data_IF_026337408724
#
_entry.id   IF_026337408724
#
_cell.length_a   1.000
_cell.length_b   1.000
_cell.length_c   1.000
_cell.angle_alpha   90.00
_cell.angle_beta   90.00
_cell.angle_gamma   90.00
#
_symmetry.space_group_name_H-M   'P 1'
#
loop_
_entity.id
_entity.type
_entity.pdbx_description
1 polymer ?
#
# COMPACT_ATOMS: atom_id res chain seq x y z
N UNK A 1 -41.07 -17.97 8.23
CA UNK A 1 -40.24 -19.14 8.99
C UNK A 1 -39.44 -18.04 10.17
N UNK A 2 -39.92 -17.45 11.53
CA UNK A 2 -40.94 -18.42 12.59
C UNK A 2 -40.66 -19.97 12.70
N UNK A 3 -39.36 -20.54 13.28
CA UNK A 3 -38.94 -20.95 14.59
C UNK A 3 -37.82 -21.69 13.85
N UNK A 4 -36.84 -21.03 14.11
CA UNK A 4 -35.52 -21.42 14.94
C UNK A 4 -34.72 -20.91 15.53
N UNK A 5 -35.64 -20.05 16.60
CA UNK A 5 -34.41 -18.86 17.09
C UNK A 5 -34.45 -19.58 18.89
N UNK A 6 -35.28 -20.47 19.28
CA UNK A 6 -35.43 -20.96 20.48
C UNK A 6 -34.84 -22.13 20.85
N UNK A 7 -33.78 -22.07 21.33
CA UNK A 7 -33.04 -23.19 22.00
C UNK A 7 -31.20 -22.84 21.45
N UNK A 8 -30.56 -22.37 22.59
CA UNK A 8 -29.27 -21.70 22.94
C UNK A 8 -29.14 -20.71 23.56
N UNK A 9 -29.96 -19.87 24.56
CA UNK A 9 -29.63 -18.99 25.04
C UNK A 9 -30.03 -19.79 26.72
N UNK A 10 -29.21 -20.17 27.26
CA UNK A 10 -28.39 -20.72 28.55
C UNK A 10 -27.51 -21.37 28.76
N UNK A 11 -26.67 -20.62 29.95
CA UNK A 11 -25.61 -21.13 30.24
C UNK A 11 -24.14 -20.36 29.29
N UNK A 12 -23.67 -18.64 29.40
CA UNK A 12 -22.94 -18.54 29.79
C UNK A 12 -22.85 -17.33 30.49
N UNK A 13 -22.45 -17.44 31.63
CA UNK A 13 -22.20 -16.44 33.34
C UNK A 13 -21.36 -14.85 32.92
N UNK A 14 -22.33 -14.20 33.90
CA UNK A 14 -22.49 -12.67 33.97
C UNK A 14 -21.03 -12.15 33.60
N UNK A 15 -20.20 -12.56 33.73
CA UNK A 15 -18.22 -11.90 34.32
C UNK A 15 -17.76 -11.61 32.50
N UNK A 16 -17.74 -12.28 31.86
CA UNK A 16 -16.73 -11.75 30.46
C UNK A 16 -17.23 -10.85 29.85
N UNK A 17 -18.33 -10.04 30.07
CA UNK A 17 -19.31 -8.65 29.28
C UNK A 17 -18.23 -7.43 29.73
N UNK A 18 -18.14 -7.50 31.18
CA UNK A 18 -17.16 -6.03 31.31
C UNK A 18 -15.67 -5.64 30.74
N UNK A 19 -14.76 -7.38 30.66
CA UNK A 19 -13.32 -7.02 30.22
C UNK A 19 -13.20 -6.58 28.81
N UNK A 20 -14.44 -7.25 27.74
CA UNK A 20 -14.09 -6.99 26.49
C UNK A 20 -14.70 -5.26 26.05
N UNK A 21 -15.31 -4.72 26.74
CA UNK A 21 -15.60 -3.54 26.56
C UNK A 21 -15.01 -2.84 27.65
N UNK A 22 -13.69 -2.81 28.14
CA UNK A 22 -12.88 -2.45 29.10
C UNK A 22 -11.42 -1.81 27.89
N UNK A 23 -11.26 -3.20 27.11
CA UNK A 23 -10.43 -3.05 26.05
C UNK A 23 -10.41 -2.02 24.79
N UNK A 24 -11.76 -2.16 24.36
CA UNK A 24 -12.16 -1.11 23.77
C UNK A 24 -12.33 0.38 23.68
N UNK A 25 -12.50 0.69 24.90
CA UNK A 25 -12.57 2.05 25.56
C UNK A 25 -10.61 2.97 25.46
N UNK A 26 -10.32 1.66 26.36
CA UNK A 26 -8.44 2.53 26.40
C UNK A 26 -7.82 2.57 24.95
N UNK A 27 -7.77 1.44 23.92
CA UNK A 27 -6.98 2.10 23.07
C UNK A 27 -7.37 2.45 21.36
N UNK A 28 -8.32 3.29 21.50
CA UNK A 28 -8.92 4.50 21.04
C UNK A 28 -8.26 5.45 20.99
N UNK A 29 -8.42 6.38 22.33
CA UNK A 29 -7.73 7.67 22.58
C UNK A 29 -5.97 7.90 22.36
N UNK A 30 -5.84 6.87 22.29
CA UNK A 30 -4.23 7.25 22.51
C UNK A 30 -3.51 7.18 21.15
N UNK A 31 -4.07 7.08 19.88
CA UNK A 31 -3.82 7.52 18.50
C UNK A 31 -4.44 8.94 18.50
N UNK A 32 -5.45 9.26 18.98
CA UNK A 32 -6.01 10.70 19.04
C UNK A 32 -5.57 12.00 19.88
N UNK A 33 -4.72 11.94 20.73
CA UNK A 33 -3.83 12.84 21.28
C UNK A 33 -2.14 12.92 20.78
N UNK A 34 -2.10 11.93 20.06
CA UNK A 34 -0.41 11.92 19.63
C UNK A 34 -0.32 13.10 18.08
N UNK A 35 -1.79 13.14 17.83
CA UNK A 35 -2.18 14.53 16.37
C UNK A 35 -2.24 15.73 16.87
N UNK A 36 -3.09 15.75 18.09
CA UNK A 36 -3.05 17.39 18.13
C UNK A 36 -2.47 18.64 18.88
N UNK A 37 -0.87 18.18 18.91
CA UNK A 37 0.29 19.15 19.62
C UNK A 37 1.14 19.13 18.50
N UNK A 38 0.70 20.02 17.51
CA UNK A 38 1.62 20.40 16.73
C UNK A 38 0.72 21.91 15.49
N UNK A 39 0.49 22.78 16.41
CA UNK A 39 0.14 23.98 16.13
C UNK A 39 1.85 25.02 16.24
N UNK A 40 2.23 24.76 14.98
CA UNK A 40 3.38 25.64 14.89
C UNK A 40 3.19 26.63 13.29
N UNK A 41 2.82 27.48 14.01
CA UNK A 41 2.54 28.73 12.88
C UNK A 41 3.85 28.37 11.90
N UNK A 42 4.41 27.93 11.27
CA UNK A 42 5.23 28.33 9.76
C UNK A 42 4.77 28.86 8.44
N UNK A 43 5.21 30.02 8.12
CA UNK A 43 4.82 30.84 6.64
C UNK A 43 5.87 29.23 5.86
N UNK A 44 5.48 29.23 4.37
CA UNK A 44 6.17 28.20 3.51
C UNK A 44 7.15 29.02 2.80
N UNK A 45 8.18 28.55 2.87
CA UNK A 45 9.54 29.04 2.27
C UNK A 45 9.99 28.70 0.95
N UNK A 46 9.07 29.92 0.10
CA UNK A 46 9.34 29.38 -1.03
C UNK A 46 10.95 29.72 -1.73
N UNK A 47 11.44 28.64 -2.08
CA UNK A 47 12.47 28.37 -2.99
C UNK A 47 12.27 28.38 -4.39
N UNK A 48 12.54 29.84 -4.92
CA UNK A 48 12.03 29.76 -6.52
C UNK A 48 13.15 28.80 -7.24
N UNK A 49 12.02 28.52 -7.92
CA UNK A 49 12.68 27.17 -9.33
C UNK A 49 12.61 27.83 -10.17
N UNK A 50 12.99 28.49 -11.19
CA UNK A 50 12.40 29.18 -12.67
C UNK A 50 11.53 28.61 -13.48
N UNK A 51 10.54 29.38 -13.67
CA UNK A 51 9.26 28.53 -14.62
C UNK A 51 9.38 29.40 -15.61
N UNK A 52 10.58 28.31 -16.80
CA UNK A 52 10.12 28.06 -18.19
C UNK A 52 9.49 27.26 -18.77
N UNK A 53 8.44 26.76 -18.63
CA UNK A 53 8.23 25.85 -19.93
C UNK A 53 6.34 25.38 -19.68
N UNK A 54 5.76 26.10 -20.88
CA UNK A 54 4.00 25.90 -20.38
C UNK A 54 3.34 25.45 -19.92
N UNK A 55 2.66 26.06 -19.03
CA UNK A 55 1.71 25.13 -18.22
C UNK A 55 0.24 24.73 -18.50
N UNK A 56 0.21 23.46 -19.11
CA UNK A 56 -0.82 22.21 -19.50
C UNK A 56 -0.92 21.54 -18.61
N UNK A 57 -2.57 21.39 -18.11
CA UNK A 57 -2.61 20.05 -17.17
C UNK A 57 -1.66 18.95 -18.06
N UNK A 58 -0.94 17.65 -17.39
CA UNK A 58 -0.87 16.60 -17.88
C UNK A 58 -1.83 16.03 -18.63
N UNK A 59 -3.11 16.07 -17.79
CA UNK A 59 -3.97 15.49 -18.79
C UNK A 59 -4.70 16.31 -19.91
N UNK A 60 -4.74 17.56 -19.98
CA UNK A 60 -4.85 18.19 -20.94
C UNK A 60 -3.41 17.83 -22.12
N UNK A 61 -2.44 17.32 -22.24
CA UNK A 61 -0.69 16.77 -23.15
C UNK A 61 -1.91 15.35 -23.02
N UNK A 62 -2.41 14.40 -22.18
CA UNK A 62 -2.27 13.30 -22.77
C UNK A 62 -4.04 12.99 -23.21
N UNK A 63 -4.47 14.32 -23.76
CA UNK A 63 -5.82 14.45 -24.35
C UNK A 63 -5.44 14.80 -25.42
N UNK A 64 -4.30 15.67 -25.76
CA UNK A 64 -3.74 15.87 -27.18
C UNK A 64 -3.05 14.92 -27.94
N UNK A 65 -2.66 14.23 -27.00
CA UNK A 65 -1.85 12.84 -27.50
C UNK A 65 -2.94 12.04 -27.94
N UNK A 66 -3.40 11.92 -29.33
CA UNK A 66 -3.61 11.26 -29.79
C UNK A 66 -5.10 10.11 -28.96
N UNK A 67 -6.50 10.42 -30.30
CA UNK A 67 -7.48 9.67 -30.06
C UNK A 67 -7.11 8.25 -30.02
N UNK A 68 -6.24 7.84 -31.01
CA UNK A 68 -5.87 6.38 -30.45
C UNK A 68 -5.24 5.66 -29.19
N UNK A 69 -4.27 6.27 -28.40
CA UNK A 69 -3.89 5.79 -27.38
C UNK A 69 -4.97 5.94 -26.12
N UNK A 70 -6.01 6.71 -26.00
CA UNK A 70 -7.70 6.73 -25.47
C UNK A 70 -7.96 5.51 -25.77
N UNK A 71 -8.64 5.04 -26.92
CA UNK A 71 -9.37 3.86 -27.49
C UNK A 71 -8.18 2.46 -26.88
N UNK A 72 -7.17 2.80 -26.68
CA UNK A 72 -6.75 1.56 -26.64
C UNK A 72 -6.18 1.41 -25.19
N UNK A 73 -6.55 1.93 -24.08
CA UNK A 73 -6.73 1.97 -22.75
C UNK A 73 -8.40 1.50 -22.90
N UNK A 74 -8.82 2.04 -23.40
CA UNK A 74 -10.37 1.60 -23.38
C UNK A 74 -10.35 0.05 -23.53
N UNK A 75 -9.81 -0.27 -24.98
CA UNK A 75 -10.26 -1.78 -25.11
C UNK A 75 -9.05 -2.64 -23.86
N UNK A 76 -7.84 -2.09 -23.84
CA UNK A 76 -7.28 -2.74 -22.38
C UNK A 76 -8.41 -3.11 -21.42
N UNK A 77 -8.98 -1.94 -20.91
CA UNK A 77 -10.04 -1.88 -19.93
C UNK A 77 -10.93 -3.27 -19.57
N UNK A 78 -11.78 -3.23 -21.05
CA UNK A 78 -12.65 -4.10 -21.66
C UNK A 78 -11.65 -5.61 -21.68
N UNK A 79 -10.56 -5.35 -21.75
CA UNK A 79 -9.96 -6.74 -22.12
C UNK A 79 -9.67 -7.80 -20.48
N UNK A 80 -9.55 -7.10 -19.76
CA UNK A 80 -9.03 -7.30 -18.25
C UNK A 80 -10.66 -7.42 -17.41
N UNK A 81 -11.65 -6.44 -17.83
CA UNK A 81 -13.26 -7.06 -17.44
C UNK A 81 -13.19 -8.15 -18.07
N UNK A 82 -13.57 -8.55 -19.25
CA UNK A 82 -13.97 -9.86 -19.53
C UNK A 82 -12.85 -11.33 -19.20
N UNK A 83 -11.71 -11.05 -19.22
CA UNK A 83 -10.85 -12.18 -18.58
C UNK A 83 -10.91 -11.98 -16.96
N UNK A 84 -11.55 -11.57 -15.83
CA UNK A 84 -11.73 -11.50 -14.74
C UNK A 84 -13.66 -12.14 -14.90
N UNK A 85 -14.34 -11.72 -15.30
CA UNK A 85 -15.64 -12.63 -15.93
C UNK A 85 -15.49 -13.92 -16.29
N UNK A 86 -14.87 -14.11 -16.82
CA UNK A 86 -14.05 -15.13 -17.49
C UNK A 86 -13.55 -16.87 -16.74
N UNK A 87 -12.65 -15.86 -15.63
CA UNK A 87 -11.98 -16.75 -14.45
C UNK A 87 -12.79 -16.70 -13.57
N UNK A 88 -13.66 -16.23 -13.04
CA UNK A 88 -14.51 -15.67 -11.75
C UNK A 88 -15.81 -16.94 -12.49
N UNK A 89 -16.37 -17.15 -13.61
CA UNK A 89 -16.91 -18.38 -13.50
C UNK A 89 -16.52 -20.13 -13.35
N UNK A 90 -15.18 -19.65 -13.52
CA UNK A 90 -14.00 -21.35 -13.08
C UNK A 90 -13.71 -21.33 -12.13
N UNK A 91 -13.54 -20.58 -11.06
CA UNK A 91 -12.70 -21.16 -9.84
C UNK A 91 -14.18 -21.20 -8.66
N UNK A 92 -14.03 -22.10 -8.57
CA UNK A 92 -14.74 -23.27 -7.31
C UNK A 92 -14.22 -22.74 -5.99
N UNK A 93 -12.65 -22.19 -6.13
CA UNK A 93 -11.96 -22.06 -4.59
C UNK A 93 -12.47 -20.93 -4.27
N UNK A 94 -12.90 -19.46 -4.95
CA UNK A 94 -12.88 -18.38 -4.62
C UNK A 94 -13.93 -17.85 -3.21
N UNK A 95 -15.01 -19.12 -3.27
CA UNK A 95 -16.12 -18.46 -2.67
C UNK A 95 -15.53 -19.32 -0.67
N UNK A 96 -14.39 -20.04 -1.13
CA UNK A 96 -13.72 -20.26 0.87
C UNK A 96 -12.89 -19.83 1.45
N UNK A 97 -12.18 -18.55 0.83
CA UNK A 97 -11.45 -17.91 1.32
C UNK A 97 -12.29 -16.91 2.37
N UNK A 98 -12.72 -17.19 3.35
CA UNK A 98 -13.03 -16.43 4.64
C UNK A 98 -14.10 -15.17 4.40
N UNK A 99 -15.26 -15.20 4.71
CA UNK A 99 -16.28 -14.10 4.83
C UNK A 99 -15.88 -13.29 6.21
N UNK A 100 -15.31 -12.15 5.49
CA UNK A 100 -15.70 -10.92 6.33
C UNK A 100 -16.08 -9.73 5.13
N UNK A 101 -17.79 -9.49 4.70
CA UNK A 101 -18.36 -8.57 4.31
C UNK A 101 -17.82 -7.47 4.80
N UNK A 102 -17.39 -7.36 6.17
CA UNK A 102 -17.01 -6.44 7.02
C UNK A 102 -15.55 -5.36 5.98
N UNK A 103 -14.70 -6.85 6.02
CA UNK A 103 -13.61 -6.21 5.20
C UNK A 103 -13.66 -5.57 4.10
N UNK A 104 -14.48 -5.87 3.26
CA UNK A 104 -14.95 -5.91 1.92
C UNK A 104 -15.63 -4.33 1.98
N UNK A 105 -16.25 -3.97 3.18
CA UNK A 105 -16.92 -2.51 2.85
C UNK A 105 -15.87 -1.84 3.61
N UNK A 106 -14.83 -1.68 4.27
CA UNK A 106 -14.10 -1.07 5.16
C UNK A 106 -12.92 -0.23 3.38
N UNK A 107 -13.05 -0.95 2.49
CA UNK A 107 -12.55 -1.05 1.48
C UNK A 107 -13.23 -0.16 -0.03
N UNK A 108 -14.39 -0.46 0.14
CA UNK A 108 -15.47 0.26 -0.50
C UNK A 108 -15.40 2.04 -0.24
N UNK A 109 -14.56 2.80 -1.05
CA UNK A 109 -14.79 3.97 -1.04
C UNK A 109 -15.97 4.57 -1.63
N UNK A 110 -16.72 5.57 -1.53
CA UNK A 110 -17.99 5.74 -2.09
C UNK A 110 -17.46 7.50 -2.29
N UNK A 111 -17.90 7.55 -3.38
CA UNK A 111 -18.54 9.50 -3.81
C UNK A 111 -19.96 9.34 -4.59
N UNK A 112 -20.88 9.79 -3.71
CA UNK A 112 -22.59 9.54 -4.68
C UNK A 112 -22.96 10.84 -4.88
N UNK A 113 -22.02 12.09 -5.04
CA UNK A 113 -21.99 12.81 -6.16
C UNK A 113 -21.48 12.89 -8.00
N UNK A 114 -21.15 11.74 -8.05
CA UNK A 114 -20.31 11.18 -9.60
C UNK A 114 -20.77 9.91 -9.32
N UNK A 115 -21.82 9.47 -8.48
CA UNK A 115 -22.00 7.79 -8.97
C UNK A 115 -21.14 6.93 -8.53
N UNK A 116 -20.14 6.77 -7.97
CA UNK A 116 -18.93 6.42 -8.47
C UNK A 116 -18.57 5.31 -6.75
N UNK A 117 -17.72 4.17 -7.00
CA UNK A 117 -17.31 3.77 -6.63
C UNK A 117 -15.88 2.82 -6.33
N UNK A 118 -15.28 3.10 -5.80
CA UNK A 118 -13.53 2.82 -6.00
C UNK A 118 -13.49 1.99 -4.58
N UNK A 119 -12.75 1.14 -4.86
CA UNK A 119 -12.27 -0.35 -4.23
C UNK A 119 -10.34 -0.16 -3.82
N UNK A 120 -10.32 0.24 -2.58
CA UNK A 120 -8.97 0.47 -1.94
C UNK A 120 -8.26 -0.08 -1.44
N UNK A 121 -7.79 -1.05 -2.45
CA UNK A 121 -6.47 -2.03 -2.15
C UNK A 121 -5.38 -1.66 -1.37
N UNK A 122 -4.90 -2.29 -0.36
CA UNK A 122 -3.43 -1.38 -0.10
C UNK A 122 -2.33 -2.16 -0.60
N UNK A 123 -0.93 -1.01 -1.02
CA UNK A 123 -0.25 -0.93 -1.70
C UNK A 123 -0.19 -1.16 -3.54
N UNK A 124 -1.19 -0.65 -3.79
CA UNK A 124 -1.54 -0.55 -5.14
C UNK A 124 -2.08 1.00 -6.05
N UNK A 125 -1.13 1.79 -4.95
CA UNK A 125 -1.66 3.28 -5.39
C UNK A 125 -2.94 4.13 -4.68
N UNK A 126 -3.39 3.36 -3.59
CA UNK A 126 -5.08 3.45 -2.62
C UNK A 126 -4.53 4.91 -2.42
N UNK A 127 -3.54 5.39 -1.83
CA UNK A 127 -3.28 7.12 -1.09
C UNK A 127 -3.66 8.02 -2.30
N UNK A 128 -3.32 7.57 -3.46
CA UNK A 128 -3.66 8.83 -4.46
C UNK A 128 -5.41 8.64 -4.74
N UNK A 129 -5.94 7.74 -4.66
CA UNK A 129 -6.89 7.46 -5.20
C UNK A 129 -7.91 8.14 -3.72
N UNK A 130 -7.43 7.84 -2.51
CA UNK A 130 -8.22 8.45 -1.58
C UNK A 130 -8.05 9.40 -1.27
N UNK A 131 -7.14 10.59 -1.55
CA UNK A 131 -6.71 11.82 -2.20
C UNK A 131 -7.78 12.75 -2.46
N UNK A 132 -7.82 11.72 -3.76
CA UNK A 132 -8.92 11.90 -5.10
C UNK A 132 -10.51 11.87 -4.48
N UNK A 133 -10.90 10.93 -3.73
CA UNK A 133 -12.14 11.18 -2.64
C UNK A 133 -12.04 11.98 -1.77
N UNK A 134 -11.13 12.33 -1.24
CA UNK A 134 -11.37 13.38 -0.42
C UNK A 134 -11.71 15.09 -1.17
N UNK A 135 -10.76 15.10 -2.53
CA UNK A 135 -11.01 16.53 -3.25
C UNK A 135 -12.76 16.24 -3.76
N UNK A 136 -13.49 15.09 -4.42
CA UNK A 136 -14.80 15.03 -4.88
C UNK A 136 -15.70 15.20 -3.62
N UNK A 137 -15.24 14.79 -2.26
CA UNK A 137 -16.21 15.18 -1.17
C UNK A 137 -16.67 16.37 -0.97
N UNK A 138 -15.67 17.53 -1.42
CA UNK A 138 -15.01 18.43 -0.52
C UNK A 138 -14.76 18.78 0.63
N UNK A 139 -14.02 17.81 1.03
CA UNK A 139 -13.34 17.93 2.31
C UNK A 139 -11.93 18.50 2.29
N UNK A 140 -11.15 18.29 1.60
CA UNK A 140 -10.38 19.22 1.03
C UNK A 140 -10.47 20.34 -0.32
N UNK A 141 -10.51 21.28 -0.23
CA UNK A 141 -10.60 22.43 -1.11
C UNK A 141 -9.61 22.75 -2.23
N UNK A 142 -8.92 21.55 -3.11
CA UNK A 142 -7.73 21.56 -3.70
C UNK A 142 -8.52 20.85 -4.51
N UNK A 143 -7.14 21.20 -6.22
CA UNK A 143 -7.34 20.31 -7.04
C UNK A 143 -6.38 19.33 -7.11
N UNK A 144 -5.26 19.45 -6.74
CA UNK A 144 -3.95 18.72 -6.95
C UNK A 144 -3.92 17.43 -5.62
N UNK A 145 -4.22 16.14 -5.85
CA UNK A 145 -4.10 15.17 -4.66
C UNK A 145 -2.84 15.25 -4.22
N UNK A 146 -1.61 15.38 -4.78
CA UNK A 146 -0.23 15.81 -3.94
C UNK A 146 -0.23 17.00 -3.61
N UNK A 147 -1.26 17.93 -3.51
CA UNK A 147 -1.26 18.82 -2.31
C UNK A 147 -1.90 18.27 -0.55
N UNK A 148 -2.24 17.17 -0.75
CA UNK A 148 -2.60 16.48 0.60
C UNK A 148 -2.01 15.42 1.04
N UNK A 149 -1.08 15.64 2.26
CA UNK A 149 -0.40 14.53 3.01
C UNK A 149 -0.77 13.36 3.06
N UNK A 150 0.38 12.31 2.60
CA UNK A 150 -0.20 10.83 2.22
C UNK A 150 -0.86 10.41 3.80
N UNK A 151 -0.24 10.50 4.85
CA UNK A 151 -0.33 10.62 6.31
C UNK A 151 -1.95 10.89 6.40
N UNK A 152 -2.53 12.03 5.73
CA UNK A 152 -3.68 12.27 5.74
C UNK A 152 -4.69 11.96 4.84
N UNK A 153 -4.52 10.75 4.36
CA UNK A 153 -5.28 10.59 3.20
C UNK A 153 -6.68 9.39 3.73
N UNK A 154 -6.69 9.04 5.38
CA UNK A 154 -7.34 8.05 5.38
C UNK A 154 -8.91 8.64 5.82
N UNK A 155 -8.98 10.02 5.98
CA UNK A 155 -10.41 10.45 6.32
C UNK A 155 -11.25 11.35 5.18
N UNK A 156 -12.29 11.62 5.69
CA UNK A 156 -12.48 12.82 4.43
C UNK A 156 -13.56 12.06 3.38
N UNK A 157 -13.49 11.20 3.34
CA UNK A 157 -14.52 10.52 2.24
C UNK A 157 -15.25 8.89 2.79
N UNK A 158 -16.74 8.94 2.35
CA UNK A 158 -17.68 7.80 2.80
C UNK A 158 -17.09 6.46 2.78
N UNK A 159 -17.17 5.49 3.61
CA UNK A 159 -16.76 4.69 2.96
C UNK A 159 -17.98 3.37 3.19
N UNK A 160 -18.30 2.18 2.84
CA UNK A 160 -19.44 1.10 3.14
C UNK A 160 -19.45 0.70 4.67
N UNK A 161 -18.33 0.66 5.35
CA UNK A 161 -17.90 0.41 6.75
C UNK A 161 -19.59 0.40 7.18
N UNK A 162 -20.31 1.95 7.68
CA UNK A 162 -21.30 2.37 8.10
C UNK A 162 -22.28 2.72 7.69
N UNK A 163 -22.93 1.71 6.40
CA UNK A 163 -23.98 2.02 5.98
C UNK A 163 -24.80 0.57 5.71
N UNK A 164 -26.11 0.29 5.82
CA UNK A 164 -26.81 -0.75 5.89
C UNK A 164 -27.11 -1.48 4.52
N UNK A 165 -26.65 -2.66 4.76
CA UNK A 165 -26.74 -3.68 3.47
C UNK A 165 -27.41 -3.10 1.94
N UNK A 166 -29.05 -3.08 2.07
CA UNK A 166 -29.59 -2.59 1.07
C UNK A 166 -29.49 -1.02 0.61
N UNK A 167 -28.55 -0.13 1.43
CA UNK A 167 -27.97 0.72 0.95
C UNK A 167 -26.68 0.84 -0.09
N UNK A 168 -25.87 -0.68 0.80
CA UNK A 168 -24.77 -0.47 -0.07
C UNK A 168 -24.93 -0.70 -1.34
N UNK A 169 -26.27 -1.93 -1.86
CA UNK A 169 -26.89 -2.80 -2.68
C UNK A 169 -27.33 -1.87 -3.66
N UNK A 170 -27.96 -0.65 -3.00
CA UNK A 170 -28.40 0.61 -4.10
C UNK A 170 -27.00 0.75 -4.68
N UNK A 171 -26.17 1.45 -3.89
CA UNK A 171 -24.75 2.42 -4.59
C UNK A 171 -24.36 1.11 -5.48
N UNK A 172 -23.86 0.15 -4.82
CA UNK A 172 -22.73 -0.76 -6.18
C UNK A 172 -24.04 -0.73 -7.32
N UNK A 173 -25.36 -0.99 -7.42
CA UNK A 173 -26.02 -1.18 -8.60
C UNK A 173 -26.28 -0.26 -9.42
N UNK A 174 -25.80 1.05 -9.29
CA UNK A 174 -26.31 2.24 -9.43
C UNK A 174 -25.25 3.19 -9.83
N UNK A 175 -23.71 2.97 -9.50
CA UNK A 175 -22.35 3.55 -9.28
C UNK A 175 -21.56 2.75 -10.73
N UNK A 176 -20.91 3.69 -11.25
CA UNK A 176 -19.34 2.88 -11.68
C UNK A 176 -18.50 2.76 -10.58
N UNK A 177 -18.14 1.20 -11.13
CA UNK A 177 -17.08 0.74 -9.55
C UNK A 177 -15.70 0.46 -10.62
N UNK A 178 -14.95 0.64 -9.80
CA UNK A 178 -13.37 0.64 -10.35
C UNK A 178 -12.21 0.43 -9.14
N UNK A 179 -11.63 -0.54 -9.49
CA UNK A 179 -10.49 -1.25 -8.34
C UNK A 179 -8.89 -0.80 -9.12
N UNK A 180 -8.39 -0.77 -9.03
CA UNK A 180 -6.67 -1.12 -9.16
C UNK A 180 -6.13 -2.43 -8.60
N UNK A 181 -5.29 -3.61 -9.40
CA UNK A 181 -4.50 -4.39 -8.77
C UNK A 181 -3.27 -4.28 -9.15
N UNK A 182 -2.27 -5.38 -8.10
CA UNK A 182 -0.74 -5.22 -8.88
C UNK A 182 -0.42 -6.89 -8.64
N UNK A 183 0.49 -6.82 -9.71
CA UNK A 183 1.02 -8.01 -9.59
C UNK A 183 1.38 -8.45 -8.43
N UNK A 184 1.22 -9.76 -7.85
CA UNK A 184 1.04 -10.34 -6.40
C UNK A 184 1.85 -10.47 -5.35
N UNK A 185 3.25 -10.93 -5.63
CA UNK A 185 4.33 -11.24 -5.43
C UNK A 185 5.16 -9.82 -4.62
N UNK A 186 4.81 -8.64 -6.22
CA UNK A 186 5.97 -7.50 -6.00
C UNK A 186 4.70 -6.94 -4.90
N UNK A 187 3.76 -7.01 -5.23
CA UNK A 187 2.67 -6.64 -3.92
C UNK A 187 3.23 -6.81 -2.47
N UNK A 188 3.09 -8.35 -2.24
CA UNK A 188 3.68 -8.75 -1.16
C UNK A 188 4.89 -8.18 -0.32
N UNK A 189 6.19 -8.20 -1.53
CA UNK A 189 7.40 -7.61 -1.03
C UNK A 189 7.07 -6.07 -0.62
N UNK A 190 5.99 -5.12 -1.38
CA UNK A 190 6.07 -3.82 -0.86
C UNK A 190 5.68 -3.95 0.45
N UNK A 191 4.20 -4.46 1.18
CA UNK A 191 3.95 -4.91 1.59
C UNK A 191 5.24 -5.03 3.06
N UNK A 192 5.77 -6.14 3.15
CA UNK A 192 7.00 -5.98 3.48
C UNK A 192 7.79 -4.73 4.05
N UNK A 193 8.06 -4.29 2.87
CA UNK A 193 9.26 -3.49 2.62
C UNK A 193 8.77 -2.30 2.94
N UNK A 194 7.84 -1.85 3.38
CA UNK A 194 6.47 -0.54 4.17
C UNK A 194 6.21 -0.80 5.63
N UNK A 195 6.18 -2.25 5.64
CA UNK A 195 4.99 -2.37 6.73
C UNK A 195 5.96 -2.75 8.20
N UNK A 196 7.48 -3.91 7.73
CA UNK A 196 8.52 -4.45 8.55
C UNK A 196 9.65 -4.29 8.07
N UNK A 197 10.01 -3.96 6.90
CA UNK A 197 11.31 -3.44 6.68
C UNK A 197 11.79 -1.75 6.75
N UNK A 198 10.92 -1.05 6.69
CA UNK A 198 11.07 0.53 7.24
C UNK A 198 10.50 0.60 8.38
N UNK A 199 11.22 1.47 9.13
CA UNK A 199 11.21 2.09 10.46
C UNK A 199 9.34 1.85 10.48
N UNK A 200 8.56 1.34 11.39
CA UNK A 200 7.42 1.00 11.41
C UNK A 200 7.12 0.27 12.70
N UNK A 201 7.10 1.45 13.95
CA UNK A 201 7.34 0.66 15.75
C UNK A 201 5.65 -0.15 15.55
N UNK A 202 4.98 0.26 15.21
CA UNK A 202 3.77 -0.12 15.13
C UNK A 202 3.62 -1.53 14.58
N UNK A 203 4.13 -1.71 13.66
CA UNK A 203 3.99 -3.26 12.77
C UNK A 203 5.14 -3.58 13.24
N UNK A 204 5.97 -3.15 13.90
CA UNK A 204 6.89 -4.45 14.73
C UNK A 204 6.53 -4.52 16.11
N UNK A 205 5.80 -3.76 16.43
CA UNK A 205 5.17 -4.17 18.33
C UNK A 205 3.66 -5.31 17.80
N UNK A 206 3.36 -5.40 16.77
CA UNK A 206 1.88 -6.26 16.51
C UNK A 206 2.08 -7.12 15.57
N UNK A 207 2.64 -6.92 14.33
CA UNK A 207 3.39 -8.33 13.57
C UNK A 207 4.57 -9.02 13.54
N UNK A 208 5.56 -7.70 13.74
CA UNK A 208 7.30 -8.18 13.99
C UNK A 208 7.38 -8.97 15.33
N UNK A 209 7.15 -8.88 16.30
CA UNK A 209 7.20 -9.39 17.55
C UNK A 209 5.72 -11.01 17.31
N UNK A 210 5.48 -11.52 16.89
CA UNK A 210 4.43 -12.22 16.20
C UNK A 210 5.49 -13.31 15.79
N UNK A 211 5.90 -12.48 14.44
CA UNK A 211 6.66 -13.47 13.43
C UNK A 211 7.92 -13.99 14.68
N UNK A 212 9.13 -12.63 15.30
CA UNK A 212 10.13 -13.39 15.47
C UNK A 212 9.78 -14.58 16.69
N UNK A 213 8.20 -14.32 17.13
CA UNK A 213 7.61 -15.62 18.56
C UNK A 213 7.56 -17.18 17.74
N UNK A 214 7.22 -17.28 16.55
CA UNK A 214 6.61 -18.11 16.23
C UNK A 214 7.41 -18.66 15.10
N UNK A 215 8.56 -17.67 14.44
CA UNK A 215 8.74 -18.44 13.13
C UNK A 215 10.42 -18.65 13.52
N UNK A 216 10.73 -17.59 14.14
CA UNK A 216 12.65 -18.03 14.43
C UNK A 216 13.06 -18.29 15.53
N UNK A 217 13.67 -20.11 15.29
CA UNK A 217 14.28 -20.34 16.05
C UNK A 217 15.17 -19.78 16.87
N UNK A 218 15.50 -19.63 18.26
CA UNK A 218 15.98 -19.51 19.20
C UNK A 218 16.30 -17.82 19.77
N UNK A 219 14.80 -17.19 18.97
CA UNK A 219 14.90 -15.80 18.98
C UNK A 219 15.44 -14.64 20.60
N UNK A 220 15.86 -14.03 20.26
CA UNK A 220 16.90 -12.95 21.54
C UNK A 220 15.29 -12.46 21.65
N UNK A 221 15.91 -12.14 23.58
CA UNK A 221 14.81 -11.47 24.21
C UNK A 221 14.75 -9.79 23.52
N UNK A 222 15.48 -9.37 22.54
CA UNK A 222 15.17 -8.23 21.95
C UNK A 222 14.08 -8.53 20.52
N UNK A 223 14.30 -9.61 19.96
CA UNK A 223 13.43 -9.75 18.62
C UNK A 223 12.45 -9.70 19.18
N UNK A 224 11.88 -10.66 20.71
CA UNK A 224 10.83 -11.25 20.40
C UNK A 224 10.28 -9.92 21.32
N UNK A 225 10.80 -8.60 21.79
CA UNK A 225 10.38 -7.88 22.18
C UNK A 225 10.22 -6.72 21.39
N UNK A 226 10.98 -6.85 20.43
CA UNK A 226 11.27 -5.08 18.98
C UNK A 226 10.13 -5.46 17.67
N UNK A 227 10.35 -7.13 17.65
CA UNK A 227 10.29 -7.26 15.90
C UNK A 227 10.55 -6.73 14.79
N UNK A 228 11.69 -5.70 15.34
CA UNK A 228 12.00 -4.71 14.36
C UNK A 228 13.14 -5.64 13.11
N UNK A 229 13.80 -6.94 13.87
CA UNK A 229 14.46 -7.71 12.23
C UNK A 229 14.06 -8.12 12.03
N UNK A 230 12.69 -8.72 11.44
CA UNK A 230 11.85 -9.62 10.83
C UNK A 230 12.56 -9.99 8.79
N UNK A 231 13.18 -10.91 9.24
CA UNK A 231 14.15 -11.13 7.78
C UNK A 231 12.14 -11.66 6.66
N UNK A 232 12.55 -11.49 5.39
CA UNK A 232 11.41 -11.68 4.25
C UNK A 232 11.21 -13.02 4.25
N UNK A 233 11.87 -13.69 4.46
CA UNK A 233 11.60 -15.66 4.59
C UNK A 233 10.74 -15.63 5.97
N UNK A 234 10.64 -15.46 6.68
CA UNK A 234 9.96 -15.00 8.12
C UNK A 234 8.53 -14.53 8.07
N UNK A 235 8.73 -13.29 7.21
CA UNK A 235 7.71 -12.62 6.78
C UNK A 235 6.51 -13.63 5.83
N UNK A 236 7.48 -14.39 4.58
CA UNK A 236 6.63 -15.28 3.88
C UNK A 236 6.13 -16.04 4.82
N UNK A 237 6.43 -16.95 5.72
CA UNK A 237 6.27 -17.88 6.50
C UNK A 237 4.89 -17.68 7.15
N UNK A 238 4.86 -16.03 7.97
CA UNK A 238 4.28 -15.46 8.59
C UNK A 238 2.67 -15.27 7.76
N UNK A 239 3.06 -14.95 6.38
CA UNK A 239 1.67 -15.24 5.33
C UNK A 239 1.17 -15.85 5.28
N UNK A 240 1.82 -16.65 4.77
CA UNK A 240 0.95 -18.31 4.71
C UNK A 240 0.48 -18.76 5.69
N UNK A 241 0.72 -18.80 6.93
CA UNK A 241 0.57 -19.31 8.19
C UNK A 241 -1.11 -18.39 8.32
N UNK A 242 -0.98 -17.01 8.25
CA UNK A 242 -1.86 -16.25 8.71
C UNK A 242 -3.28 -16.78 7.34
N UNK A 243 -2.90 -16.82 6.28
CA UNK A 243 -3.56 -17.26 5.18
C UNK A 243 -4.63 -18.83 6.10
N UNK A 244 -3.76 -19.96 5.77
CA UNK A 244 -4.05 -21.30 6.04
C UNK A 244 -5.05 -20.98 7.33
N UNK A 245 -4.48 -20.15 8.40
CA UNK A 245 -5.24 -20.44 10.35
C UNK A 245 -6.19 -19.54 10.24
N UNK A 246 -5.94 -18.49 9.34
CA UNK A 246 -7.15 -17.40 9.24
C UNK A 246 -6.74 -16.04 10.95
N UNK A 247 -5.51 -16.18 10.81
CA UNK A 247 -4.91 -15.50 12.37
C UNK A 247 -4.33 -14.77 11.61
N UNK A 248 -3.95 -13.46 11.98
CA UNK A 248 -3.56 -11.92 12.22
C UNK A 248 -3.29 -11.82 11.06
N UNK A 249 -4.57 -11.45 9.80
CA UNK A 249 -4.35 -11.09 8.68
C UNK A 249 -4.34 -9.62 9.14
N UNK A 250 -3.30 -9.37 7.57
CA UNK A 250 -3.49 -7.67 7.61
C UNK A 250 -3.81 -7.14 5.94
N UNK A 251 -4.25 -6.34 5.80
CA UNK A 251 -4.56 -5.74 4.84
C UNK A 251 -3.99 -5.72 3.29
N UNK A 252 -2.54 -5.12 4.02
CA UNK A 252 -1.64 -4.62 3.56
C UNK A 252 -0.71 -5.67 3.42
N UNK A 253 -1.27 -7.16 3.18
CA UNK A 253 -0.31 -8.25 2.82
C UNK A 253 -1.21 -9.17 2.25
N UNK A 254 -2.88 -9.44 2.64
CA UNK A 254 -3.59 -10.17 2.50
C UNK A 254 -3.93 -10.14 1.02
N UNK A 255 -4.25 -11.28 -0.11
CA UNK A 255 -4.29 -11.02 -1.82
C UNK A 255 -5.33 -9.61 -2.63
N UNK A 256 -5.28 -9.23 -3.57
CA UNK A 256 -5.79 -8.35 -4.19
C UNK A 256 -7.38 -8.74 -4.27
N UNK A 257 -7.67 -9.75 -4.46
CA UNK A 257 -9.34 -10.22 -4.80
C UNK A 257 -9.62 -10.29 -2.89
N UNK A 258 -9.05 -10.48 -1.87
CA UNK A 258 -10.14 -10.80 -0.79
C UNK A 258 -10.46 -8.97 -0.29
N UNK A 259 -9.95 -7.62 -1.03
CA UNK A 259 -9.96 -6.56 -0.52
C UNK A 259 -11.51 -6.15 -0.89
N UNK A 260 -12.00 -6.63 -2.23
CA UNK A 260 -12.93 -6.30 -3.28
C UNK A 260 -13.84 -6.91 -3.99
N UNK A 261 -13.49 -8.93 -3.61
CA UNK A 261 -14.56 -9.53 -4.03
C UNK A 261 -14.63 -9.47 -5.69
N UNK A 262 -14.10 -9.52 -6.69
CA UNK A 262 -14.10 -8.93 -8.03
C UNK A 262 -15.11 -9.89 -8.50
N UNK A 263 -15.39 -11.15 -8.18
CA UNK A 263 -16.72 -12.31 -8.67
C UNK A 263 -17.96 -12.10 -8.14
N UNK A 264 -18.12 -10.93 -6.83
CA UNK A 264 -19.16 -10.89 -6.68
C UNK A 264 -19.66 -9.33 -6.66
N UNK A 265 -18.27 -8.33 -7.13
CA UNK A 265 -18.95 -6.82 -7.17
C UNK A 265 -18.64 -6.84 -8.83
N UNK A 266 -19.23 -6.15 -10.11
CA UNK A 266 -19.35 -6.23 -11.22
C UNK A 266 -17.96 -5.18 -11.43
N UNK A 267 -16.58 -5.17 -11.39
CA UNK A 267 -16.33 -4.01 -11.53
C UNK A 267 -16.05 -3.50 -12.98
N UNK A 268 -16.62 -2.10 -13.27
CA UNK A 268 -16.46 -1.57 -14.93
C UNK A 268 -14.88 -1.26 -15.08
N UNK A 269 -13.68 -1.14 -14.24
CA UNK A 269 -12.87 -1.00 -14.85
C UNK A 269 -11.65 -1.64 -13.72
N UNK A 270 -11.02 -2.50 -14.10
CA UNK A 270 -9.79 -2.72 -13.51
C UNK A 270 -8.25 -2.48 -14.28
N UNK A 271 -7.65 -1.24 -13.09
CA UNK A 271 -6.27 -0.81 -13.52
C UNK A 271 -5.05 -1.90 -12.84
N UNK A 272 -4.10 -1.67 -13.39
CA UNK A 272 -2.45 -2.43 -12.96
C UNK A 272 -1.87 -1.41 -12.64
N UNK A 273 -1.43 -1.49 -11.24
CA UNK A 273 0.06 -0.28 -11.06
C UNK A 273 0.80 -0.62 -12.24
N UNK A 274 1.43 -1.34 -12.63
CA UNK A 274 2.13 -1.55 -13.75
C UNK A 274 1.88 -0.31 -14.93
N UNK A 275 0.92 -0.39 -15.45
CA UNK A 275 -0.13 0.73 -15.60
C UNK A 275 -0.41 2.11 -15.47
N UNK A 276 -0.07 2.14 -13.98
CA UNK A 276 -0.99 3.11 -13.10
C UNK A 276 -1.29 4.54 -13.58
N UNK A 277 0.05 4.83 -14.30
CA UNK A 277 -0.37 6.70 -14.61
C UNK A 277 -1.28 7.03 -16.01
N UNK A 278 -1.14 5.95 -17.07
CA UNK A 278 -2.18 5.93 -18.02
C UNK A 278 -3.57 5.10 -17.77
N UNK A 279 -3.74 4.32 -16.70
CA UNK A 279 -5.01 4.11 -16.29
C UNK A 279 -5.64 5.11 -15.60
N UNK A 280 -4.88 5.40 -14.96
CA UNK A 280 -5.52 6.89 -13.89
C UNK A 280 -6.16 7.87 -15.02
N UNK A 281 -4.91 8.62 -15.90
CA UNK A 281 -5.70 9.31 -16.77
C UNK A 281 -6.14 9.00 -17.92
N UNK A 282 -6.82 8.13 -18.10
CA UNK A 282 -8.01 7.78 -18.64
C UNK A 282 -9.38 7.78 -17.90
N UNK A 283 -8.68 6.77 -16.72
CA UNK A 283 -10.33 6.79 -15.86
C UNK A 283 -10.92 8.14 -15.27
N UNK A 284 -9.76 9.36 -15.04
CA UNK A 284 -10.06 10.76 -14.77
C UNK A 284 -11.14 11.12 -15.99
N UNK A 285 -10.80 10.93 -17.32
CA UNK A 285 -11.69 11.64 -18.35
C UNK A 285 -12.53 10.81 -18.64
N UNK A 286 -12.97 9.40 -18.65
CA UNK A 286 -13.60 8.81 -19.02
C UNK A 286 -14.94 8.92 -17.43
N UNK A 287 -14.46 8.94 -16.33
CA UNK A 287 -15.40 9.21 -15.42
C UNK A 287 -15.80 11.00 -14.78
N UNK A 288 -14.86 11.72 -16.21
CA UNK A 288 -15.36 13.37 -16.18
C UNK A 288 -14.58 14.08 -15.01
N UNK A 289 -14.16 13.32 -14.70
CA UNK A 289 -13.55 14.36 -12.87
C UNK A 289 -12.01 15.24 -13.60
N UNK A 290 -11.84 15.15 -14.64
CA UNK A 290 -10.91 16.24 -15.38
C UNK A 290 -10.72 17.31 -15.06
N UNK A 291 -11.64 17.99 -14.81
CA UNK A 291 -12.61 19.39 -14.43
C UNK A 291 -11.92 19.72 -13.23
N UNK A 292 -12.05 18.71 -12.05
CA UNK A 292 -11.87 18.98 -10.15
C UNK A 292 -11.00 18.47 -9.80
N UNK A 293 -10.05 17.03 -10.92
CA UNK A 293 -8.75 16.86 -10.45
C UNK A 293 -7.60 16.95 -11.14
N UNK A 294 -7.03 18.09 -10.96
CA UNK A 294 -5.58 18.41 -11.82
C UNK A 294 -4.23 18.10 -10.87
N UNK A 295 -3.26 17.83 -11.62
CA UNK A 295 -1.66 17.23 -11.54
C UNK A 295 -1.10 18.08 -12.91
N UNK A 296 0.23 17.72 -12.50
CA UNK A 296 1.29 18.95 -13.24
C UNK A 296 2.11 17.43 -14.29
N UNK A 297 2.91 17.23 -13.24
CA UNK A 297 4.12 15.62 -13.39
C UNK A 297 3.68 14.58 -12.34
N UNK A 298 2.63 13.43 -12.84
CA UNK A 298 2.25 12.65 -12.05
C UNK A 298 3.47 11.72 -11.91
N UNK A 299 4.86 11.57 -12.41
CA UNK A 299 5.60 10.51 -12.41
C UNK A 299 6.84 11.50 -11.18
N UNK A 300 7.06 13.00 -11.62
CA UNK A 300 7.77 13.33 -10.44
C UNK A 300 7.17 13.70 -9.56
N UNK A 301 5.93 14.32 -8.89
CA UNK A 301 5.38 13.93 -7.70
C UNK A 301 4.68 13.58 -7.51
N UNK A 302 4.45 11.86 -7.59
CA UNK A 302 4.65 10.88 -7.16
C UNK A 302 5.90 10.46 -6.45
N UNK A 303 6.94 10.15 -7.28
CA UNK A 303 8.26 10.42 -6.62
C UNK A 303 8.88 11.35 -5.51
N UNK A 304 8.59 12.54 -5.86
CA UNK A 304 8.07 13.33 -4.64
C UNK A 304 7.71 13.35 -3.51
N UNK A 305 6.31 12.84 -3.45
CA UNK A 305 5.77 12.68 -2.71
C UNK A 305 6.04 11.55 -1.40
N UNK A 306 6.61 10.37 -1.88
CA UNK A 306 7.22 9.12 -1.49
C UNK A 306 8.61 9.04 -0.96
N UNK A 307 9.19 10.46 -1.42
CA UNK A 307 10.51 10.99 -0.68
C UNK A 307 10.15 11.58 0.60
N UNK A 308 8.90 12.42 0.62
CA UNK A 308 8.42 13.08 1.63
C UNK A 308 7.59 12.50 2.39
N UNK A 309 7.33 11.52 2.09
CA UNK A 309 6.18 10.74 3.31
C UNK A 309 6.88 9.67 3.92
N UNK A 310 8.48 8.99 3.19
CA UNK A 310 8.71 8.00 3.87
C UNK A 310 9.26 8.86 4.97
N UNK A 311 10.19 10.15 4.81
CA UNK A 311 10.98 11.06 6.03
C UNK A 311 9.85 11.44 7.06
N UNK A 312 8.64 11.83 6.80
CA UNK A 312 7.61 12.20 7.66
C UNK A 312 7.28 11.06 8.69
N UNK A 313 7.28 9.58 8.11
CA UNK A 313 6.67 8.25 8.84
C UNK A 313 7.55 8.20 9.54
N UNK A 314 8.73 8.38 9.38
CA UNK A 314 10.10 8.04 10.33
C UNK A 314 10.14 8.76 11.59
N UNK A 315 9.90 10.24 11.31
CA UNK A 315 10.29 11.28 12.66
C UNK A 315 8.85 11.16 13.22
N UNK A 316 7.59 11.00 12.73
CA UNK A 316 6.27 11.02 13.39
C UNK A 316 6.26 9.78 14.34
N UNK A 317 6.66 8.69 14.32
CA UNK A 317 7.07 7.47 15.01
C UNK A 317 8.69 7.46 16.06
N UNK A 318 9.41 8.64 15.49
CA UNK A 318 10.66 8.72 16.22
C UNK A 318 10.87 8.07 17.93
N UNK A 319 9.95 8.61 18.77
CA UNK A 319 10.13 8.02 20.05
C UNK A 319 9.92 6.61 20.23
N UNK A 320 9.12 6.25 19.33
CA UNK A 320 8.80 4.90 19.65
C UNK A 320 10.00 4.02 18.99
N UNK A 321 10.24 4.11 17.68
CA UNK A 321 10.99 3.89 16.61
C UNK A 321 12.65 3.48 17.97
N UNK A 322 13.03 4.81 18.43
CA UNK A 322 14.06 4.87 19.40
C UNK A 322 14.01 3.91 20.72
N UNK A 323 13.31 3.02 20.53
CA UNK A 323 13.22 1.74 21.69
C UNK A 323 14.33 0.62 21.37
N UNK A 324 13.99 0.70 20.13
CA UNK A 324 14.73 -0.53 19.55
C UNK A 324 15.77 -0.56 18.43
N UNK A 325 16.22 0.55 17.82
CA UNK A 325 16.56 0.79 16.76
C UNK A 325 17.08 2.43 16.95
N UNK A 326 18.37 2.34 16.75
CA UNK A 326 19.06 4.14 16.76
C UNK A 326 18.35 4.73 15.23
N UNK A 327 18.28 6.02 15.47
CA UNK A 327 17.84 7.14 14.60
C UNK A 327 18.30 7.18 13.26
N UNK A 328 19.95 6.85 13.52
CA UNK A 328 21.00 6.46 12.06
C UNK A 328 20.49 5.35 11.50
N UNK A 329 20.50 4.27 12.36
CA UNK A 329 19.72 3.20 11.52
C UNK A 329 18.65 3.46 10.60
N UNK A 330 17.67 3.84 11.81
CA UNK A 330 15.82 4.23 10.74
C UNK A 330 16.37 4.80 9.54
N UNK A 331 16.55 6.07 9.40
CA UNK A 331 17.28 6.76 8.49
C UNK A 331 18.15 6.06 7.69
N UNK A 332 19.03 5.58 7.74
CA UNK A 332 19.62 4.57 6.77
C UNK A 332 18.57 3.58 5.75
N UNK A 333 17.59 2.45 6.63
CA UNK A 333 16.63 1.67 6.45
C UNK A 333 15.48 2.94 5.46
N UNK A 334 14.75 4.05 5.88
CA UNK A 334 14.43 4.88 5.37
C UNK A 334 14.75 5.02 3.63
N UNK A 335 16.30 5.30 3.71
CA UNK A 335 17.22 5.67 2.17
C UNK A 335 16.64 4.39 1.55
N UNK A 336 17.11 3.26 2.28
CA UNK A 336 17.10 2.09 1.56
C UNK A 336 15.71 1.54 1.09
N UNK A 337 14.32 1.89 1.68
CA UNK A 337 13.27 1.81 1.06
C UNK A 337 13.10 2.72 -0.13
N UNK A 338 13.74 3.85 -0.13
CA UNK A 338 13.77 4.40 -1.13
C UNK A 338 14.33 3.90 -2.31
N UNK A 339 15.43 3.53 -2.34
CA UNK A 339 16.98 2.34 -3.29
C UNK A 339 16.14 1.05 -3.68
N UNK A 340 14.74 0.42 -2.77
CA UNK A 340 14.47 -0.95 -3.33
C UNK A 340 12.89 -0.19 -4.19
N UNK A 341 12.44 0.95 -3.75
CA UNK A 341 11.58 1.66 -4.64
C UNK A 341 11.93 2.13 -6.24
N UNK A 342 13.06 1.94 -6.37
CA UNK A 342 13.59 2.53 -7.02
C UNK A 342 13.87 4.20 -7.74
N UNK A 343 13.39 5.08 -6.38
CA UNK A 343 13.40 6.61 -6.17
C UNK A 343 14.67 6.96 -6.34
N UNK A 344 15.53 6.30 -5.61
CA UNK A 344 17.34 6.66 -5.49
C UNK A 344 18.18 5.44 -5.78
N UNK A 345 19.02 5.72 -6.56
CA UNK A 345 19.88 4.86 -7.28
C UNK A 345 20.78 4.02 -6.09
N UNK A 346 20.94 2.77 -6.61
CA UNK A 346 21.90 1.87 -5.69
C UNK A 346 23.21 2.85 -5.56
N UNK A 347 23.81 3.70 -6.63
CA UNK A 347 24.68 3.97 -6.93
C UNK A 347 25.11 5.64 -5.78
N UNK A 348 24.12 6.16 -5.59
CA UNK A 348 23.72 7.33 -4.68
C UNK A 348 24.13 6.46 -3.33
N UNK A 349 25.41 6.89 -2.72
CA UNK A 349 25.48 6.46 -1.16
C UNK A 349 24.63 6.83 -0.04
N UNK A 350 24.75 6.19 0.79
CA UNK A 350 23.86 7.24 2.02
C UNK A 350 24.53 8.07 2.48
N UNK A 351 24.28 9.31 2.73
CA UNK A 351 25.04 10.56 3.33
C UNK A 351 25.81 10.58 4.28
N UNK A 352 24.70 9.58 5.59
CA UNK A 352 25.34 10.03 6.80
C UNK A 352 26.34 8.55 7.27
N UNK A 353 27.30 8.61 6.89
CA UNK A 353 28.14 7.19 7.63
C UNK A 353 28.27 6.78 8.49
N UNK A 354 28.47 8.20 9.36
CA UNK A 354 29.77 8.06 10.86
C UNK A 354 28.27 7.84 11.47
N UNK A 355 27.87 6.83 12.51
CA UNK A 355 27.18 7.60 13.96
C UNK A 355 27.93 8.57 14.79
N UNK A 356 27.74 9.52 14.95
CA UNK A 356 28.37 10.41 15.68
C UNK A 356 28.06 12.17 14.87
N UNK A 357 27.29 12.04 13.85
CA UNK A 357 26.80 13.26 14.06
C UNK A 357 25.64 13.74 13.80
N UNK A 358 25.48 14.67 14.83
CA UNK A 358 24.30 15.65 15.19
C UNK A 358 23.08 14.77 14.43
N UNK A 359 21.93 15.30 15.74
CA UNK A 359 20.46 15.10 16.04
C UNK A 359 20.37 15.17 14.17
N UNK A 360 19.94 15.01 13.26
CA UNK A 360 19.41 15.04 11.89
C UNK A 360 17.79 15.79 11.84
N UNK A 361 17.80 16.90 11.91
CA UNK A 361 16.63 17.65 11.53
C UNK A 361 15.82 17.12 10.32
N UNK A 362 14.65 16.83 10.30
CA UNK A 362 13.42 16.06 9.38
C UNK A 362 13.56 17.37 8.01
N UNK A 363 13.66 18.83 8.26
CA UNK A 363 14.35 19.46 6.87
C UNK A 363 15.83 18.60 6.34
N UNK A 364 16.63 19.22 6.94
CA UNK A 364 18.21 18.41 6.60
C UNK A 364 17.43 17.29 5.93
N UNK A 365 16.99 16.09 6.34
CA UNK A 365 16.96 14.43 6.08
C UNK A 365 16.61 14.70 4.74
N UNK A 366 15.13 15.53 4.82
CA UNK A 366 14.00 15.39 3.03
C UNK A 366 15.11 15.95 2.15
N UNK A 367 15.86 17.26 2.79
CA UNK A 367 16.55 18.01 1.58
C UNK A 367 17.65 16.93 0.79
N UNK A 368 18.13 15.97 2.00
CA UNK A 368 19.23 15.02 1.52
C UNK A 368 18.46 13.81 0.71
N UNK A 369 17.43 13.71 0.25
CA UNK A 369 16.76 12.60 0.30
C UNK A 369 16.49 13.50 -1.42
N UNK A 370 15.81 14.52 -1.43
CA UNK A 370 15.74 15.28 -2.77
C UNK A 370 17.01 15.52 -3.17
N UNK A 371 18.03 15.54 -2.69
CA UNK A 371 19.59 15.63 -3.60
C UNK A 371 20.16 14.42 -3.83
N UNK A 372 19.80 13.17 -3.34
CA UNK A 372 20.23 12.27 -3.76
C UNK A 372 19.37 11.49 -4.98
N UNK A 373 18.23 11.71 -4.65
CA UNK A 373 16.88 12.01 -6.06
C UNK A 373 17.70 12.25 -7.37
N UNK A 374 17.80 13.56 -7.11
CA UNK A 374 18.07 14.25 -8.39
C UNK A 374 19.43 13.79 -9.10
N UNK A 375 20.59 13.05 -7.73
CA UNK A 375 21.65 12.68 -8.98
C UNK A 375 21.17 11.45 -9.03
N UNK A 376 20.06 10.38 -8.80
CA UNK A 376 19.99 9.26 -9.29
C UNK A 376 19.35 8.69 -10.75
N UNK A 377 19.77 9.55 -11.61
CA UNK A 377 19.17 9.66 -13.55
C UNK A 377 17.87 9.42 -13.43
N UNK A 378 16.97 9.15 -14.66
CA UNK A 378 16.15 8.78 -14.74
C UNK A 378 15.39 7.94 -14.56
N UNK A 379 13.95 7.85 -14.39
CA UNK A 379 13.50 6.26 -13.60
C UNK A 379 13.53 5.63 -14.63
N UNK A 380 14.01 5.40 -15.70
CA UNK A 380 14.20 4.23 -16.45
C UNK A 380 15.81 3.76 -15.72
N UNK A 381 16.67 4.37 -15.60
CA UNK A 381 17.91 3.88 -15.10
C UNK A 381 17.75 3.28 -13.84
N UNK A 382 16.62 3.24 -12.79
CA UNK A 382 16.47 3.02 -11.87
C UNK A 382 15.65 1.72 -11.50
N UNK A 383 15.07 1.25 -12.92
CA UNK A 383 13.83 0.39 -12.87
C UNK A 383 14.57 -0.95 -12.24
N UNK A 384 16.56 -0.95 -13.12
CA UNK A 384 16.93 -2.48 -12.05
C UNK A 384 16.50 -2.46 -10.90
N UNK A 385 16.72 -1.74 -9.64
CA UNK A 385 16.72 -1.47 -8.42
C UNK A 385 15.50 -2.17 -7.77
N UNK A 386 15.06 -2.34 -8.22
CA UNK A 386 13.21 -2.85 -8.08
C UNK A 386 13.29 -4.19 -8.28
N UNK A 387 13.81 -4.94 -9.59
CA UNK A 387 14.19 -5.85 -9.94
C UNK A 387 14.89 -6.62 -8.81
N UNK A 388 16.32 -5.96 -8.68
CA UNK A 388 16.89 -6.43 -8.42
C UNK A 388 16.62 -6.87 -6.80
N UNK A 389 16.24 -5.92 -5.77
CA UNK A 389 15.80 -6.37 -4.61
C UNK A 389 14.42 -7.28 -4.51
N UNK A 390 13.57 -7.21 -5.48
CA UNK A 390 12.82 -8.46 -5.78
C UNK A 390 13.66 -9.83 -5.94
N UNK A 391 14.35 -10.16 -6.58
CA UNK A 391 15.31 -11.01 -6.86
C UNK A 391 16.30 -11.80 -5.45
N UNK A 392 16.30 -10.28 -4.65
CA UNK A 392 17.25 -10.73 -3.53
C UNK A 392 16.34 -11.32 -2.58
N UNK A 393 15.45 -10.34 -2.19
CA UNK A 393 14.06 -11.21 -1.37
C UNK A 393 14.03 -12.42 -1.42
N UNK A 394 13.35 -12.57 -3.01
CA UNK A 394 12.82 -14.05 -2.65
C UNK A 394 14.04 -15.08 -2.74
N UNK A 395 15.17 -14.49 -3.39
CA UNK A 395 16.36 -16.06 -3.57
C UNK A 395 16.36 -16.53 -1.81
N UNK A 396 16.25 -15.52 -0.68
CA UNK A 396 16.06 -15.97 0.16
C UNK A 396 15.23 -17.42 1.01
N UNK A 397 14.28 -17.87 0.24
CA UNK A 397 13.42 -18.60 0.44
C UNK A 397 13.93 -19.87 -0.36
N UNK A 398 13.25 -20.81 0.52
CA UNK A 398 13.43 -22.38 -0.07
C UNK A 398 12.27 -23.01 -0.95
N UNK A 399 12.74 -24.19 -1.94
CA UNK A 399 11.55 -24.15 -3.11
C UNK A 399 10.88 -24.65 -2.57
N UNK A 400 10.30 -25.17 -1.32
CA UNK A 400 8.99 -25.88 -0.65
C UNK A 400 8.01 -24.44 -0.25
N UNK A 401 8.74 -23.48 0.55
CA UNK A 401 8.66 -22.60 0.65
C UNK A 401 7.28 -21.65 -0.27
N UNK A 402 8.63 -21.54 -1.70
CA UNK A 402 8.27 -20.97 -2.71
C UNK A 402 6.76 -21.52 -3.46
N UNK A 403 7.09 -22.79 -3.34
CA UNK A 403 5.76 -23.37 -4.12
C UNK A 403 4.86 -23.49 -3.13
N UNK A 404 4.32 -23.32 -2.10
CA UNK A 404 3.44 -22.68 -0.95
C UNK A 404 3.18 -21.53 -1.27
N UNK A 405 4.04 -20.57 -1.30
CA UNK A 405 3.51 -19.00 -1.35
C UNK A 405 2.87 -18.96 -3.09
N UNK A 406 3.44 -19.57 -4.12
CA UNK A 406 2.65 -19.75 -4.98
C UNK A 406 1.32 -19.76 -5.21
N UNK A 407 1.02 -21.01 -4.27
CA UNK A 407 -0.21 -21.85 -4.07
C UNK A 407 -1.40 -20.58 -3.69
N UNK A 408 -0.36 -19.80 -2.50
CA UNK A 408 -1.15 -18.90 -2.10
C UNK A 408 -1.85 -17.94 -2.67
N UNK A 409 -0.73 -17.45 -3.57
CA UNK A 409 -0.85 -15.97 -4.62
C UNK A 409 -1.72 -16.38 -5.89
N UNK A 410 -1.80 -17.58 -6.34
CA UNK A 410 -2.66 -18.39 -7.14
C UNK A 410 -3.54 -17.62 -7.67
N UNK A 411 -4.96 -17.27 -6.75
CA UNK A 411 -6.34 -17.05 -7.33
C UNK A 411 -5.75 -15.39 -7.68
N UNK A 412 -5.25 -14.99 -6.93
CA UNK A 412 -4.81 -13.33 -7.69
C UNK A 412 -4.44 -13.41 -9.06
N UNK A 413 -3.30 -14.27 -9.54
CA UNK A 413 -2.21 -14.45 -10.70
C UNK A 413 -3.22 -14.78 -11.66
N UNK A 414 -4.33 -15.74 -11.09
CA UNK A 414 -5.42 -16.40 -12.07
C UNK A 414 -6.50 -15.43 -12.46
N UNK A 415 -7.15 -14.76 -11.97
CA UNK A 415 -7.92 -13.44 -11.96
C UNK A 415 -7.58 -12.70 -12.51
N UNK A 416 -6.06 -11.92 -12.64
CA UNK A 416 -5.92 -10.93 -12.79
C UNK A 416 -5.03 -10.50 -14.30
N UNK A 417 -4.66 -11.97 -14.58
CA UNK A 417 -4.03 -12.20 -15.89
C UNK A 417 -2.64 -11.69 -15.26
N UNK A 418 -1.99 -12.31 -14.43
CA UNK A 418 -0.27 -12.28 -14.06
C UNK A 418 0.21 -13.76 -13.88
N UNK A 419 1.59 -14.13 -14.36
CA UNK A 419 1.99 -15.24 -14.13
C UNK A 419 2.42 -15.70 -12.86
N UNK A 420 1.81 -17.18 -12.91
CA UNK A 420 2.08 -17.71 -11.82
C UNK A 420 3.22 -17.65 -10.97
N UNK A 421 3.74 -18.00 -11.26
CA UNK A 421 5.59 -17.97 -11.47
C UNK A 421 6.09 -16.92 -11.92
N UNK A 422 6.62 -15.76 -11.15
CA UNK A 422 7.10 -14.33 -12.13
C UNK A 422 8.50 -14.89 -13.26
N UNK A 423 8.84 -14.53 -14.00
CA UNK A 423 10.08 -14.91 -14.85
C UNK A 423 11.23 -14.46 -14.17
N UNK A 424 11.16 -13.16 -13.93
CA UNK A 424 12.25 -12.42 -12.81
C UNK A 424 12.76 -14.10 -11.73
N UNK A 425 12.05 -15.34 -11.53
CA UNK A 425 12.37 -15.88 -10.51
C UNK A 425 13.81 -17.33 -11.06
N UNK A 426 13.37 -17.25 -12.50
CA UNK A 426 14.72 -17.76 -13.35
C UNK A 426 16.37 -17.38 -12.92
N UNK A 427 15.93 -16.36 -12.47
CA UNK A 427 17.49 -15.54 -12.66
C UNK A 427 17.66 -15.85 -10.90
N UNK A 428 16.99 -16.63 -9.83
CA UNK A 428 16.78 -16.98 -8.36
C UNK A 428 18.28 -17.73 -8.24
N UNK A 429 18.31 -18.63 -8.77
CA UNK A 429 19.60 -19.74 -8.93
C UNK A 429 20.72 -19.13 -9.01
N UNK A 430 21.23 -18.35 -9.96
CA UNK A 430 22.45 -17.76 -10.45
C UNK A 430 22.66 -16.26 -9.91
N UNK A 431 22.08 -16.38 -9.25
CA UNK A 431 21.64 -14.66 -8.19
C UNK A 431 22.77 -14.28 -7.01
N UNK A 432 24.24 -13.21 -7.55
CA UNK A 432 25.08 -12.59 -6.89
C UNK A 432 25.12 -11.41 -6.88
N UNK A 433 24.45 -11.12 -5.28
CA UNK A 433 24.14 -9.91 -5.05
C UNK A 433 25.25 -8.72 -5.06
N UNK A 434 25.81 -7.87 -5.94
CA UNK A 434 26.42 -7.03 -6.10
C UNK A 434 26.39 -5.33 -5.05
N UNK A 435 25.55 -5.79 -4.41
CA UNK A 435 24.59 -4.75 -3.58
C UNK A 435 23.58 -5.60 -2.62
N UNK A 436 23.31 -4.97 -1.41
CA UNK A 436 22.25 -5.69 -0.34
C UNK A 436 21.28 -4.39 -0.21
N UNK A 437 20.06 -4.63 -0.80
CA UNK A 437 19.08 -4.25 -0.43
C UNK A 437 18.38 -4.06 0.92
N UNK A 438 18.50 -5.54 1.21
CA UNK A 438 18.01 -5.95 3.34
C UNK A 438 18.87 -5.72 3.86
N UNK A 439 20.63 -5.39 3.69
CA UNK A 439 21.03 -5.29 4.97
C UNK A 439 21.21 -4.45 5.81
N UNK A 440 20.69 -4.61 7.04
CA UNK A 440 20.33 -3.63 8.16
C UNK A 440 20.79 -2.75 8.67
N UNK A 441 22.49 -2.95 8.97
CA UNK A 441 23.08 -2.37 9.20
C UNK A 441 24.51 -1.88 8.42
N UNK A 442 24.78 -0.36 8.57
CA UNK A 442 25.56 0.41 7.46
C UNK A 442 27.13 -0.48 7.39
#
# INVERSE_FOLDING_TARGET
>A
MRMLVLRLVKKVGTSTRCLVLLMAVVCMPFVYLALNNVHTSKRPVKVAVSDTLGGGSILKRYLTDAPAQHTAVGERFAQRRRHLQDQCADLPSYFGTQNSENAVKEHLTIDTKHNLVYCAIEKIGSTFWKRVYQILSGFKNVSDPFEIQGIRAYEGYLTAKGLPFDRIHYILKNSKKFMFVREPYERLLSGYVDKLFAPNAAYWAFIGTFITQTFRANATAEAKRCGHDVTFEEFVLYFIYSQHNNLRRDAHFVPNFEHCRPCEIDYEYIGKLETFKEDTLFLLKELQLDSEVRFTDFQTETERDAIVDAADYVYSMQKAITKCMSMHEALFRCYRKLQIRGIISTDVEYPFIREGDRDISIDEYKRNLLTAHAHSGPPESRKSNRREAFIEAYSTLSADVLLKLTNELSVDAKLFDYELVPKAFEKIENYKPEFSFFHIHL
#
